data_IF_960581077151
#
_entry.id   IF_960581077151
#
_cell.length_a   1.000
_cell.length_b   1.000
_cell.length_c   1.000
_cell.angle_alpha   90.00
_cell.angle_beta   90.00
_cell.angle_gamma   90.00
#
_symmetry.space_group_name_H-M   'P 1'
#
loop_
_entity.id
_entity.type
_entity.pdbx_description
1 polymer ?
#
# COMPACT_ATOMS: atom_id res chain seq x y z
N UNK A 1 -26.74 -11.18 -6.14
CA UNK A 1 -26.26 -12.02 -5.11
C UNK A 1 -25.30 -11.32 -4.56
N UNK A 2 -25.41 -10.97 -3.56
CA UNK A 2 -24.22 -9.50 -2.88
C UNK A 2 -23.19 -10.52 -2.27
N UNK A 3 -21.79 -9.70 -3.34
CA UNK A 3 -20.78 -10.39 -2.94
C UNK A 3 -20.11 -9.30 -1.79
N UNK A 4 -20.76 -9.18 -1.21
CA UNK A 4 -20.05 -8.33 0.22
C UNK A 4 -20.31 -9.48 1.36
N UNK A 5 -19.31 -9.71 1.82
CA UNK A 5 -18.61 -9.89 3.23
C UNK A 5 -17.77 -11.38 3.38
N UNK A 6 -17.46 -11.68 2.52
CA UNK A 6 -16.00 -13.05 2.47
C UNK A 6 -15.56 -12.75 3.17
N UNK A 7 -14.74 -13.49 4.70
CA UNK A 7 -13.62 -12.52 5.15
C UNK A 7 -12.24 -12.87 4.11
N UNK A 8 -11.61 -11.77 4.28
CA UNK A 8 -10.12 -11.24 3.95
C UNK A 8 -9.56 -12.02 4.65
N UNK A 9 -8.40 -13.02 3.95
CA UNK A 9 -7.11 -13.54 4.22
C UNK A 9 -5.85 -13.31 3.72
N UNK A 10 -5.33 -13.18 4.55
CA UNK A 10 -3.15 -12.70 4.26
C UNK A 10 -2.32 -13.95 4.38
N UNK A 11 -1.54 -14.00 3.51
CA UNK A 11 -0.70 -15.15 3.48
C UNK A 11 0.36 -15.09 4.10
N UNK A 12 0.31 -15.95 5.05
CA UNK A 12 1.73 -15.83 6.29
C UNK A 12 2.83 -16.90 5.93
N UNK A 13 4.17 -16.19 5.80
CA UNK A 13 5.26 -16.49 5.60
C UNK A 13 6.25 -16.71 6.71
N UNK A 14 7.26 -17.40 6.16
CA UNK A 14 8.82 -17.56 6.77
C UNK A 14 9.64 -16.88 7.16
N UNK A 15 10.76 -16.50 7.49
CA UNK A 15 11.95 -15.43 7.29
C UNK A 15 12.31 -15.92 5.77
N UNK A 16 12.20 -16.69 4.86
CA UNK A 16 12.58 -17.01 4.00
C UNK A 16 11.57 -16.41 3.01
N UNK A 17 10.66 -16.16 3.09
CA UNK A 17 9.43 -15.54 2.48
C UNK A 17 8.51 -16.54 2.08
N UNK A 18 8.58 -17.57 2.23
CA UNK A 18 8.01 -19.05 1.93
C UNK A 18 6.44 -18.94 2.36
N UNK A 19 5.07 -18.94 1.85
CA UNK A 19 3.95 -19.84 2.70
C UNK A 19 4.20 -20.47 3.50
N UNK A 20 3.49 -19.92 4.64
CA UNK A 20 3.67 -21.38 5.65
C UNK A 20 2.17 -21.16 6.41
N UNK A 21 1.23 -20.36 5.65
CA UNK A 21 -0.33 -20.43 6.07
C UNK A 21 -1.03 -19.56 5.42
N UNK A 22 -2.10 -19.63 6.17
CA UNK A 22 -2.86 -18.02 5.98
C UNK A 22 -3.88 -17.60 7.39
N UNK A 23 -4.20 -16.20 7.89
CA UNK A 23 -4.51 -16.12 8.55
C UNK A 23 -5.96 -14.87 8.25
N UNK A 24 -7.33 -14.53 8.82
CA UNK A 24 -8.17 -13.63 9.01
C UNK A 24 -7.20 -12.55 8.74
N UNK A 25 -7.49 -11.65 7.94
CA UNK A 25 -6.53 -9.82 7.46
C UNK A 25 -7.32 -8.95 9.14
N UNK A 26 -8.42 -9.20 9.72
CA UNK A 26 -9.04 -8.73 10.87
C UNK A 26 -8.62 -9.21 11.70
N UNK A 27 -7.35 -10.24 12.39
CA UNK A 27 -7.11 -10.73 13.35
C UNK A 27 -5.75 -10.51 13.07
N UNK A 28 -5.26 -10.83 12.14
CA UNK A 28 -3.20 -10.79 11.96
C UNK A 28 -2.54 -9.71 12.99
N UNK A 29 -3.15 -8.28 12.63
CA UNK A 29 -2.35 -7.48 12.60
C UNK A 29 -2.98 -6.77 14.52
N UNK A 30 -1.74 -7.10 14.90
CA UNK A 30 -1.72 -7.24 16.80
C UNK A 30 -0.58 -6.80 17.13
N UNK A 31 -0.22 -6.65 18.47
CA UNK A 31 0.86 -6.18 19.36
C UNK A 31 2.16 -6.87 18.53
N UNK A 32 1.78 -8.52 17.97
CA UNK A 32 2.75 -9.37 17.50
C UNK A 32 2.27 -9.64 16.19
N UNK A 33 2.40 -9.21 15.57
CA UNK A 33 1.84 -9.48 14.01
C UNK A 33 3.01 -10.52 12.80
N UNK A 34 2.45 -12.04 12.92
CA UNK A 34 3.09 -12.46 11.95
C UNK A 34 3.51 -11.84 10.80
N UNK A 35 4.91 -12.36 10.17
CA UNK A 35 5.15 -11.63 8.90
C UNK A 35 4.23 -12.40 8.04
N UNK A 36 3.99 -11.45 6.81
CA UNK A 36 2.61 -11.81 6.22
C UNK A 36 3.39 -11.20 4.45
N UNK A 37 2.77 -11.67 3.50
CA UNK A 37 2.90 -10.86 2.62
C UNK A 37 1.47 -9.53 1.79
N UNK A 38 2.09 -8.99 1.41
CA UNK A 38 1.71 -7.60 1.21
C UNK A 38 1.75 -7.29 -0.11
N UNK A 39 1.78 -5.92 -0.60
CA UNK A 39 1.96 -4.76 -1.79
C UNK A 39 2.12 -3.48 -1.42
N UNK A 40 2.71 -2.89 -1.70
CA UNK A 40 2.36 -1.30 -1.79
C UNK A 40 2.60 -0.94 -3.71
N UNK A 41 1.38 0.31 -3.84
CA UNK A 41 1.52 0.61 -5.43
C UNK A 41 1.70 2.04 -5.28
N UNK A 42 2.50 2.62 -5.97
CA UNK A 42 2.36 4.08 -6.63
C UNK A 42 1.88 3.95 -8.04
N UNK A 43 0.65 5.18 -8.27
CA UNK A 43 0.15 5.22 -9.03
C UNK A 43 0.46 6.77 -9.81
N UNK A 44 0.66 6.77 -10.86
CA UNK A 44 0.76 7.97 -12.04
C UNK A 44 -0.11 8.41 -12.74
N UNK A 45 -0.91 9.52 -12.71
CA UNK A 45 -1.52 10.29 -13.73
C UNK A 45 -1.20 10.58 -15.12
N UNK A 46 -1.58 10.93 -16.05
CA UNK A 46 -1.24 11.24 -17.68
C UNK A 46 -0.10 12.56 -17.17
N UNK A 47 0.19 13.10 -16.43
CA UNK A 47 1.26 14.33 -16.47
C UNK A 47 2.44 14.16 -15.47
N UNK A 48 1.91 12.55 -15.11
CA UNK A 48 3.23 11.79 -14.23
C UNK A 48 3.01 12.76 -13.08
N UNK A 49 2.15 13.27 -12.28
CA UNK A 49 2.18 13.28 -10.94
C UNK A 49 2.10 12.09 -10.24
N UNK A 50 2.54 11.85 -9.23
CA UNK A 50 1.63 10.70 -7.98
C UNK A 50 0.40 10.88 -6.93
N UNK A 51 0.12 9.93 -7.17
CA UNK A 51 -0.63 10.01 -5.86
C UNK A 51 -0.49 9.33 -4.73
N UNK A 52 -1.21 11.07 -3.77
CA UNK A 52 -0.66 10.15 -2.58
C UNK A 52 -1.96 10.15 -1.72
N UNK A 53 -2.37 9.52 -0.62
CA UNK A 53 -3.54 9.05 -0.07
C UNK A 53 -3.27 9.71 1.40
N UNK A 54 -4.49 9.74 2.46
CA UNK A 54 -4.48 10.26 3.15
C UNK A 54 -5.30 8.80 3.85
N UNK A 55 -5.17 7.99 4.93
CA UNK A 55 -5.70 6.74 5.77
C UNK A 55 -7.00 7.69 5.73
N UNK A 56 -7.86 6.58 5.55
CA UNK A 56 -9.50 6.98 6.19
C UNK A 56 -9.21 6.75 7.54
N UNK A 57 -10.01 7.82 8.48
CA UNK A 57 -9.81 7.99 10.10
C UNK A 57 -10.44 6.83 11.00
N UNK A 58 -11.24 6.01 10.38
CA UNK A 58 -11.38 4.45 10.57
C UNK A 58 -10.37 3.33 10.48
N UNK A 59 -9.64 3.71 10.30
CA UNK A 59 -8.31 2.66 9.48
C UNK A 59 -8.23 2.18 10.91
N UNK A 60 -8.59 0.52 11.25
CA UNK A 60 -7.35 -0.12 12.47
C UNK A 60 -6.22 0.65 12.82
N UNK A 61 -5.47 0.44 11.29
CA UNK A 61 -3.97 0.67 11.49
C UNK A 61 -3.71 2.08 10.80
N UNK A 62 -3.08 3.07 11.27
CA UNK A 62 -2.21 4.25 11.06
C UNK A 62 -3.57 5.22 10.57
N UNK A 63 -4.54 5.51 11.12
CA UNK A 63 -6.05 6.69 10.78
C UNK A 63 -5.34 7.82 10.86
N UNK A 64 -5.49 8.34 9.76
CA UNK A 64 -4.98 9.46 8.99
C UNK A 64 -4.21 10.17 8.90
N UNK A 65 -3.25 8.91 8.79
CA UNK A 65 -1.56 9.08 8.37
C UNK A 65 -1.45 9.07 6.43
N UNK A 66 -0.76 10.58 6.05
CA UNK A 66 -0.40 10.30 4.56
C UNK A 66 0.62 9.60 4.22
N UNK A 67 0.37 8.90 3.16
CA UNK A 67 0.54 7.57 2.71
C UNK A 67 0.83 7.76 0.80
N UNK A 68 1.38 6.55 0.25
CA UNK A 68 1.88 6.07 -1.13
C UNK A 68 -0.20 6.07 -1.62
N UNK A 69 -0.28 5.63 -2.85
CA UNK A 69 -1.17 5.93 -3.80
C UNK A 69 -2.28 4.25 -2.59
N UNK A 70 -1.96 3.15 -3.08
CA UNK A 70 -2.74 2.42 -1.98
C UNK A 70 -2.01 1.16 -1.60
N UNK A 71 -2.19 0.56 -0.47
CA UNK A 71 -1.14 -0.99 -0.39
C UNK A 71 -2.74 -1.52 0.07
N UNK A 72 -1.81 -3.50 -0.13
CA UNK A 72 -2.94 -4.17 -0.18
C UNK A 72 -2.13 -5.86 0.57
N UNK A 73 -3.07 -6.75 0.32
CA UNK A 73 -2.75 -8.23 0.39
C UNK A 73 -3.03 -8.82 -0.65
N UNK A 74 -2.24 -10.01 -1.41
CA UNK A 74 -2.86 -10.67 -2.01
C UNK A 74 -3.48 -12.06 -1.28
N UNK A 75 -4.71 -12.22 -1.99
CA UNK A 75 -5.30 -13.30 -1.31
C UNK A 75 -4.69 -14.79 -1.33
N UNK A 76 -4.68 -15.88 -0.63
CA UNK A 76 -4.18 -17.21 -0.88
C UNK A 76 -4.64 -17.68 -2.52
N UNK A 77 -3.51 -17.58 -3.49
CA UNK A 77 -3.41 -17.72 -4.64
C UNK A 77 -3.86 -16.73 -5.90
N UNK A 78 -3.93 -15.84 -5.53
CA UNK A 78 -3.76 -14.56 -6.30
C UNK A 78 -2.62 -13.86 -6.44
N UNK A 79 -2.34 -13.67 -7.98
CA UNK A 79 -1.46 -13.01 -8.46
C UNK A 79 -0.94 -11.77 -7.83
N UNK A 80 -0.20 -10.95 -7.58
CA UNK A 80 0.18 -9.47 -7.31
C UNK A 80 -0.89 -8.47 -8.25
N UNK A 81 -0.57 -8.72 -9.62
CA UNK A 81 -1.32 -8.04 -10.44
C UNK A 81 -2.63 -7.91 -10.44
N UNK A 82 -3.29 -9.09 -10.05
CA UNK A 82 -4.77 -9.40 -9.80
C UNK A 82 -4.85 -8.55 -8.41
N UNK A 83 -4.31 -8.83 -7.36
CA UNK A 83 -4.31 -8.38 -6.03
C UNK A 83 -4.60 -6.47 -6.01
N UNK A 84 -3.45 -6.04 -6.93
CA UNK A 84 -3.15 -4.44 -7.07
C UNK A 84 -4.33 -4.11 -8.06
N UNK A 85 -4.87 -4.66 -9.35
CA UNK A 85 -5.66 -3.98 -9.95
C UNK A 85 -7.28 -4.15 -9.00
N UNK A 86 -7.55 -5.67 -8.17
CA UNK A 86 -8.37 -5.52 -7.35
C UNK A 86 -8.79 -4.53 -6.31
N UNK A 87 -7.49 -4.16 -5.57
CA UNK A 87 -7.68 -3.12 -4.11
C UNK A 87 -7.70 -1.21 -5.07
N UNK A 88 -6.74 -1.50 -6.22
CA UNK A 88 -6.82 -0.16 -6.61
C UNK A 88 -8.50 0.34 -7.25
N UNK A 89 -9.38 -1.13 -7.46
CA UNK A 89 -10.78 -0.03 -7.67
C UNK A 89 -11.92 -0.54 -6.62
N UNK A 90 -11.19 -1.11 -5.67
CA UNK A 90 -11.92 -1.00 -4.15
C UNK A 90 -11.67 0.24 -3.42
N UNK A 91 -10.27 0.53 -3.07
CA UNK A 91 -10.22 1.62 -2.15
C UNK A 91 -10.04 3.13 -3.33
N UNK A 92 -9.38 3.45 -4.35
CA UNK A 92 -9.93 4.20 -5.34
C UNK A 92 -10.71 4.62 -6.50
N UNK A 93 -11.30 3.42 -6.83
CA UNK A 93 -12.36 3.73 -7.25
C UNK A 93 -11.79 3.65 -9.12
N UNK A 94 -10.31 3.36 -8.75
CA UNK A 94 -9.55 3.07 -10.10
C UNK A 94 -9.16 2.15 -11.24
N UNK A 95 -9.28 2.30 -12.05
CA UNK A 95 -8.86 1.51 -13.25
C UNK A 95 -7.55 1.89 -13.13
N UNK A 96 -6.53 0.71 -13.52
CA UNK A 96 -5.19 1.13 -13.95
C UNK A 96 -4.28 0.22 -14.74
N UNK A 97 -3.45 0.34 -15.45
CA UNK A 97 -2.74 -0.60 -16.16
C UNK A 97 -0.96 0.08 -16.06
N UNK A 98 -0.21 -1.00 -16.82
CA UNK A 98 1.35 -0.88 -16.62
C UNK A 98 1.83 -1.29 -15.54
N UNK A 99 1.69 -2.03 -14.74
CA UNK A 99 1.45 -2.58 -13.43
C UNK A 99 3.03 -2.95 -12.84
N UNK A 100 4.02 -2.19 -12.83
CA UNK A 100 5.71 -2.80 -12.82
C UNK A 100 6.48 -3.00 -11.69
N UNK A 101 6.64 -3.75 -11.26
CA UNK A 101 7.50 -4.33 -10.66
C UNK A 101 8.75 -2.79 -9.98
N UNK A 102 8.69 -2.53 -9.03
CA UNK A 102 10.18 -1.46 -8.86
C UNK A 102 11.29 -2.08 -7.52
N UNK A 103 10.48 -2.31 -6.91
CA UNK A 103 11.19 -2.71 -5.49
C UNK A 103 10.50 -4.43 -4.84
N UNK A 104 11.16 -5.44 -5.47
CA UNK A 104 10.79 -6.84 -5.46
C UNK A 104 11.25 -7.08 -3.45
N UNK A 105 12.10 -6.70 -3.11
CA UNK A 105 12.57 -7.55 -1.98
C UNK A 105 12.32 -6.42 -0.95
N UNK A 106 11.62 -6.01 -1.04
CA UNK A 106 10.87 -4.07 0.06
C UNK A 106 10.48 -5.59 1.29
N UNK A 107 10.52 -4.87 2.49
CA UNK A 107 10.19 -5.83 3.69
C UNK A 107 10.37 -4.56 4.73
N UNK A 108 9.31 -4.28 5.40
CA UNK A 108 9.40 -3.46 6.53
C UNK A 108 8.96 -4.12 7.77
N UNK A 109 9.24 -3.67 9.16
CA UNK A 109 8.37 -4.20 10.37
C UNK A 109 8.16 -2.33 11.01
N UNK A 110 6.94 -2.22 11.43
CA UNK A 110 6.34 -0.81 11.90
C UNK A 110 5.25 -0.93 13.00
N UNK A 111 5.44 -0.30 13.73
CA UNK A 111 4.18 -0.30 14.86
C UNK A 111 3.84 0.98 14.66
N UNK A 112 2.34 1.38 15.01
CA UNK A 112 1.88 2.64 15.41
C UNK A 112 2.00 3.21 16.60
N UNK A 113 1.45 4.28 17.18
CA UNK A 113 0.91 4.94 18.24
C UNK A 113 0.22 4.08 19.40
N UNK A 114 -0.73 3.24 18.69
CA UNK A 114 -1.77 2.48 19.47
C UNK A 114 -1.04 0.83 19.74
N UNK A 115 0.21 0.75 19.31
CA UNK A 115 0.99 -0.52 19.31
C UNK A 115 0.77 -1.49 18.24
N UNK A 116 -0.04 -1.75 17.36
CA UNK A 116 -0.17 -2.13 16.44
C UNK A 116 0.76 -2.65 15.60
N UNK A 117 1.67 -3.59 15.20
CA UNK A 117 2.59 -3.53 13.94
C UNK A 117 1.76 -4.19 12.89
N UNK A 118 2.48 -3.86 12.00
CA UNK A 118 2.63 -4.15 10.75
C UNK A 118 4.14 -5.03 10.24
N UNK A 119 4.20 -6.16 9.88
CA UNK A 119 5.32 -6.93 9.37
C UNK A 119 5.20 -7.70 8.19
N UNK A 120 5.83 -6.98 7.07
CA UNK A 120 5.47 -7.03 5.91
C UNK A 120 6.74 -7.84 4.89
N UNK A 121 6.77 -8.69 4.23
CA UNK A 121 7.00 -8.95 2.82
C UNK A 121 6.18 -7.80 1.92
N UNK A 122 7.09 -6.80 1.05
CA UNK A 122 6.07 -6.09 0.75
C UNK A 122 6.55 -5.28 -0.70
N UNK A 123 6.81 -6.21 -1.74
CA UNK A 123 6.90 -5.92 -3.07
C UNK A 123 5.94 -4.44 -3.36
N UNK A 124 7.15 -3.55 -4.28
CA UNK A 124 6.63 -2.19 -4.26
C UNK A 124 6.51 -1.96 -5.70
N UNK A 125 5.07 -1.85 -6.36
CA UNK A 125 4.80 -1.29 -7.78
C UNK A 125 4.44 0.12 -8.39
N UNK A 126 4.96 0.24 -9.33
CA UNK A 126 4.30 1.70 -10.02
C UNK A 126 3.17 1.25 -10.98
N UNK A 127 1.64 1.95 -11.07
CA UNK A 127 1.13 1.49 -12.32
C UNK A 127 0.70 3.00 -13.10
N UNK A 128 -0.24 3.09 -14.14
CA UNK A 128 -0.70 4.28 -14.39
C UNK A 128 -2.40 4.53 -13.85
N UNK A 129 -2.90 5.61 -13.97
CA UNK A 129 -4.41 5.86 -13.86
C UNK A 129 -4.61 5.93 -15.10
N UNK A 130 -6.19 5.28 -15.52
CA UNK A 130 -6.82 6.06 -16.38
C UNK A 130 -7.80 7.06 -16.39
N UNK A 131 -7.93 7.08 -15.27
CA UNK A 131 -9.18 8.24 -14.57
C UNK A 131 -8.52 8.57 -13.34
N UNK A 132 -9.26 9.79 -12.88
CA UNK A 132 -9.39 10.04 -11.05
C UNK A 132 -9.73 9.44 -10.63
N UNK A 133 -9.21 9.49 -9.31
CA UNK A 133 -9.55 8.48 -8.62
C UNK A 133 -11.07 9.12 -8.05
N UNK A 134 -11.91 7.90 -7.15
CA UNK A 134 -13.21 8.02 -6.41
C UNK A 134 -12.88 7.10 -5.28
N UNK A 135 -12.46 7.53 -4.35
CA UNK A 135 -12.10 7.20 -3.29
C UNK A 135 -13.44 6.22 -2.13
N UNK A 136 -13.42 5.19 -1.73
CA UNK A 136 -14.28 5.34 -0.75
C UNK A 136 -13.68 5.54 0.12
N UNK A 137 -14.69 6.41 0.79
CA UNK A 137 -14.44 7.28 2.18
C UNK A 137 -14.01 6.18 3.28
N UNK A 138 -14.29 5.16 3.41
CA UNK A 138 -14.27 4.15 4.64
C UNK A 138 -13.18 3.68 4.81
N UNK A 139 -12.00 4.03 3.32
CA UNK A 139 -10.03 3.69 3.18
C UNK A 139 -9.68 4.86 2.62
N UNK A 140 -10.26 6.08 2.05
CA UNK A 140 -9.33 6.90 2.08
C UNK A 140 -9.96 8.41 2.50
N UNK A 141 -9.39 9.64 3.31
CA UNK A 141 -10.12 10.52 3.67
C UNK A 141 -9.49 11.67 2.82
N UNK A 142 -8.49 11.42 2.31
CA UNK A 142 -8.15 12.91 1.32
C UNK A 142 -7.05 12.21 0.65
N UNK A 143 -6.75 12.84 -0.53
CA UNK A 143 -5.70 12.62 -1.75
C UNK A 143 -5.06 13.95 -2.56
N UNK A 144 -3.88 14.04 -2.93
CA UNK A 144 -3.21 14.95 -3.66
C UNK A 144 -2.58 13.72 -4.84
N UNK A 145 -2.56 14.46 -5.98
CA UNK A 145 -1.52 14.61 -7.28
C UNK A 145 -0.46 15.33 -6.75
N UNK A 146 0.90 14.77 -6.64
CA UNK A 146 2.10 15.79 -6.69
C UNK A 146 3.24 15.24 -7.36
N UNK A 147 3.66 16.39 -8.08
CA UNK A 147 5.12 16.41 -8.67
C UNK A 147 6.20 15.00 -7.79
N UNK A 148 6.37 14.14 -8.37
CA UNK A 148 7.74 13.35 -7.69
C UNK A 148 8.47 13.96 -7.17
N UNK A 149 9.40 14.91 -7.56
CA UNK A 149 10.03 15.73 -6.87
C UNK A 149 9.42 16.75 -5.76
N UNK A 150 8.02 16.80 -5.70
CA UNK A 150 7.51 17.19 -4.53
C UNK A 150 7.36 16.41 -3.22
N UNK A 151 6.81 15.25 -3.64
CA UNK A 151 6.80 14.03 -2.84
C UNK A 151 8.25 13.68 -2.14
N UNK A 152 8.96 13.13 -3.00
CA UNK A 152 10.10 13.62 -2.47
C UNK A 152 10.80 14.29 -0.92
N UNK A 153 10.95 15.56 -1.62
CA UNK A 153 11.03 16.79 -0.73
C UNK A 153 10.50 16.89 0.22
N UNK A 154 8.88 16.87 0.54
CA UNK A 154 8.21 16.46 1.63
C UNK A 154 8.53 15.80 2.09
N UNK A 155 8.78 14.20 1.98
CA UNK A 155 9.20 13.12 2.76
C UNK A 155 10.33 13.16 3.29
N UNK A 156 11.44 13.63 2.99
CA UNK A 156 12.33 14.08 3.08
C UNK A 156 12.89 14.99 4.59
N UNK A 157 11.82 16.01 4.17
CA UNK A 157 11.88 17.45 5.24
C UNK A 157 11.07 17.04 6.58
N UNK A 158 10.06 15.90 6.18
CA UNK A 158 9.21 15.99 7.46
C UNK A 158 8.71 14.15 7.36
N UNK A 159 9.52 13.42 7.28
CA UNK A 159 9.66 11.52 7.26
C UNK A 159 8.28 10.88 8.48
N UNK A 160 8.20 12.26 8.94
CA UNK A 160 7.39 11.52 10.61
C UNK A 160 6.25 11.61 10.30
N UNK A 161 5.24 12.78 8.98
CA UNK A 161 4.12 13.31 8.76
C UNK A 161 3.80 12.16 7.35
N UNK A 162 4.35 11.15 7.30
CA UNK A 162 3.95 10.12 6.20
C UNK A 162 4.09 8.82 6.97
N UNK A 163 3.93 7.90 6.51
CA UNK A 163 3.70 6.31 7.04
C UNK A 163 5.23 5.94 6.96
N UNK A 164 5.65 4.99 7.92
CA UNK A 164 7.32 4.74 7.41
C UNK A 164 7.57 3.87 6.47
N UNK A 165 6.68 3.54 5.82
CA UNK A 165 7.05 2.43 5.01
C UNK A 165 6.59 3.46 3.07
N UNK A 166 5.84 4.25 3.33
CA UNK A 166 6.14 5.48 2.13
C UNK A 166 7.56 6.04 2.47
N UNK A 167 8.31 6.51 3.62
CA UNK A 167 9.55 6.62 3.77
C UNK A 167 10.60 6.18 3.54
N UNK A 168 10.44 4.94 3.93
CA UNK A 168 11.54 4.07 3.19
C UNK A 168 11.63 3.42 1.98
N UNK A 169 10.71 3.46 1.20
CA UNK A 169 10.02 2.99 -0.23
C UNK A 169 10.94 4.88 -0.73
N UNK A 170 10.58 5.70 -0.33
CA UNK A 170 11.32 7.14 -1.01
C UNK A 170 12.78 6.91 -1.25
N UNK A 171 13.09 6.71 -0.17
CA UNK A 171 14.78 6.40 0.30
C UNK A 171 15.52 5.30 -1.16
N UNK A 172 14.80 4.61 -1.47
CA UNK A 172 15.25 3.77 -2.92
C UNK A 172 15.32 4.36 -4.17
N UNK A 173 16.54 4.96 -4.48
CA UNK A 173 16.95 5.30 -5.85
C UNK A 173 16.31 4.60 -6.62
N UNK A 174 15.76 3.32 -7.26
CA UNK A 174 14.76 2.24 -8.25
C UNK A 174 13.25 3.20 -7.94
N UNK A 175 13.48 3.51 -7.11
CA UNK A 175 11.13 3.96 -7.02
C UNK A 175 11.38 5.50 -7.43
N UNK A 176 12.39 6.36 -7.08
CA UNK A 176 12.58 7.36 -7.78
C UNK A 176 12.73 7.83 -8.84
N UNK A 177 13.61 6.53 -9.49
CA UNK A 177 13.29 6.71 -11.33
C UNK A 177 12.48 6.25 -11.75
N UNK A 178 11.95 4.90 -11.26
CA UNK A 178 10.46 5.18 -11.59
C UNK A 178 9.65 6.12 -11.61
N UNK A 179 9.65 6.72 -10.53
CA UNK A 179 8.05 7.65 -10.69
C UNK A 179 8.38 9.37 -11.36
N UNK A 180 9.75 9.54 -11.77
CA UNK A 180 10.27 10.25 -12.94
C UNK A 180 11.03 11.32 -12.32
#
# INVERSE_FOLDING_TARGET
>A
MNEQNSPEHVVLLDEQHRPTGTALKSQVHTEDTPLHLAFSCHVLNRDGEVLVTRRALEKRTWPGVWTNSFCGHPGPGESFEAAIARRARQELGLSIHGITEVLPEFRYRATDASGIVENEFCPVYVARAEAEPRPAASEVAEYAWLAPAQLVSAVENAPFAFSPWLAEQIAEAPLREALG
#
